data_IF_848402950225
#
_entry.id   IF_848402950225
#
_cell.length_a   1.000
_cell.length_b   1.000
_cell.length_c   1.000
_cell.angle_alpha   90.00
_cell.angle_beta   90.00
_cell.angle_gamma   90.00
#
_symmetry.space_group_name_H-M   'P 1'
#
loop_
_entity.id
_entity.type
_entity.pdbx_description
1 polymer ?
#
# COMPACT_ATOMS: atom_id res chain seq x y z
N UNK A 1 -24.24 -2.64 -14.64
CA UNK A 1 -23.16 -2.42 -14.56
C UNK A 1 -22.54 -1.17 -13.95
N UNK A 2 -22.71 0.03 -14.65
CA UNK A 2 -22.37 1.32 -14.12
C UNK A 2 -22.47 1.52 -12.57
N UNK A 3 -23.72 1.75 -12.00
CA UNK A 3 -24.04 1.87 -10.87
C UNK A 3 -23.35 0.60 -10.10
N UNK A 4 -22.99 -0.60 -10.28
CA UNK A 4 -21.89 -1.45 -9.40
C UNK A 4 -20.71 -0.71 -9.33
N UNK A 5 -20.22 -0.26 -10.17
CA UNK A 5 -18.78 -0.27 -10.62
C UNK A 5 -18.63 1.46 -9.65
N UNK A 6 -19.45 2.23 -9.60
CA UNK A 6 -19.55 3.23 -8.60
C UNK A 6 -19.55 2.79 -7.29
N UNK A 7 -20.45 2.39 -7.14
CA UNK A 7 -20.41 1.87 -5.54
C UNK A 7 -19.54 1.05 -5.08
N UNK A 8 -19.15 -0.08 -5.77
CA UNK A 8 -17.69 -0.77 -5.54
C UNK A 8 -16.62 0.68 -5.54
N UNK A 9 -16.10 0.93 -6.46
CA UNK A 9 -15.25 2.06 -6.13
C UNK A 9 -15.72 3.27 -4.76
N UNK A 10 -16.93 3.90 -4.48
CA UNK A 10 -17.10 4.19 -3.24
C UNK A 10 -16.39 3.67 -2.07
N UNK A 11 -17.38 2.46 -2.24
CA UNK A 11 -16.65 1.18 -1.13
C UNK A 11 -15.21 1.19 -1.05
N UNK A 12 -14.19 0.98 -2.13
CA UNK A 12 -13.06 0.60 -2.54
C UNK A 12 -11.99 2.01 -1.44
N UNK A 13 -12.76 3.59 -1.45
CA UNK A 13 -12.32 4.85 -0.80
C UNK A 13 -12.82 4.92 0.27
N UNK A 14 -13.63 4.00 0.60
CA UNK A 14 -14.09 4.21 1.89
C UNK A 14 -12.97 3.56 2.49
N UNK A 15 -12.79 1.97 2.35
CA UNK A 15 -11.88 1.29 3.02
C UNK A 15 -10.33 1.31 2.65
N UNK A 16 -10.00 2.28 1.93
CA UNK A 16 -8.70 2.48 1.85
C UNK A 16 -8.76 3.70 2.47
N UNK A 17 -9.36 5.03 2.57
CA UNK A 17 -8.87 6.08 3.40
C UNK A 17 -9.53 6.50 4.66
N UNK A 18 -10.41 5.14 4.96
CA UNK A 18 -11.88 5.27 6.28
C UNK A 18 -11.24 4.12 6.92
N UNK A 19 -11.26 3.18 6.76
CA UNK A 19 -11.51 1.89 7.27
C UNK A 19 -9.48 1.24 7.96
N UNK A 20 -8.82 1.97 7.24
CA UNK A 20 -7.48 1.48 6.74
C UNK A 20 -7.11 2.11 8.72
N UNK A 21 -7.30 3.02 9.16
CA UNK A 21 -7.07 4.09 10.26
C UNK A 21 -7.26 3.22 11.30
N UNK A 22 -7.89 1.89 11.19
CA UNK A 22 -8.47 1.07 12.23
C UNK A 22 -7.52 0.30 12.08
N UNK A 23 -6.59 -0.38 11.11
CA UNK A 23 -5.95 -1.53 11.12
C UNK A 23 -4.67 -1.29 12.34
N UNK A 24 -4.16 -2.65 12.64
CA UNK A 24 -2.98 -2.47 13.80
C UNK A 24 -1.98 -2.73 12.78
N UNK A 25 -1.11 -1.55 13.34
CA UNK A 25 0.70 -0.94 12.36
C UNK A 25 1.67 -1.39 13.32
N UNK A 26 1.57 -1.93 14.38
CA UNK A 26 2.50 -2.19 15.16
C UNK A 26 2.52 -3.35 16.29
N UNK A 27 2.77 -4.99 15.70
CA UNK A 27 3.62 -4.73 14.60
C UNK A 27 2.76 -5.32 12.80
N UNK A 28 2.83 -4.16 12.00
CA UNK A 28 1.87 -4.71 10.94
C UNK A 28 2.19 -6.60 10.80
N UNK A 29 1.21 -6.85 9.42
CA UNK A 29 1.20 -8.35 9.16
C UNK A 29 2.51 -8.70 8.62
N UNK A 30 3.18 -8.34 7.95
CA UNK A 30 4.97 -8.61 7.88
C UNK A 30 5.35 -8.44 8.28
N UNK A 31 5.76 -7.28 9.48
CA UNK A 31 6.56 -7.44 10.88
C UNK A 31 6.13 -8.36 11.89
N UNK A 32 5.21 -8.59 12.23
CA UNK A 32 4.71 -9.89 13.00
C UNK A 32 4.95 -11.71 12.36
N UNK A 33 5.57 -11.30 11.11
CA UNK A 33 6.25 -12.96 10.91
C UNK A 33 7.43 -12.62 10.26
N UNK A 34 8.46 -11.58 10.11
CA UNK A 34 9.52 -11.67 9.82
C UNK A 34 10.16 -11.11 10.74
N UNK A 35 9.83 -10.48 12.01
CA UNK A 35 10.89 -10.34 13.13
C UNK A 35 10.34 -11.79 14.13
N UNK A 36 9.43 -13.03 13.78
CA UNK A 36 9.75 -13.67 14.20
C UNK A 36 10.64 -14.84 14.74
N UNK A 37 11.35 -15.13 16.13
CA UNK A 37 12.65 -15.03 16.64
C UNK A 37 13.52 -14.01 16.56
N UNK A 38 13.00 -13.12 16.41
CA UNK A 38 13.65 -11.63 16.86
C UNK A 38 12.90 -11.43 18.58
N UNK A 39 13.58 -10.94 19.44
CA UNK A 39 13.17 -9.72 20.84
C UNK A 39 13.21 -7.99 20.05
N UNK A 40 12.38 -7.46 20.34
CA UNK A 40 12.51 -5.92 20.08
C UNK A 40 13.09 -5.48 20.98
N UNK A 41 13.67 -4.74 21.25
CA UNK A 41 14.50 -4.22 22.45
C UNK A 41 15.13 -2.42 22.25
N UNK A 42 14.10 -1.69 22.79
CA UNK A 42 14.25 -0.03 23.07
C UNK A 42 15.57 0.27 23.46
N UNK A 43 16.60 1.08 22.16
CA UNK A 43 17.93 1.55 22.57
C UNK A 43 17.70 3.19 22.31
N UNK A 44 19.02 3.56 22.56
CA UNK A 44 18.85 5.31 22.41
C UNK A 44 19.20 5.45 20.94
N UNK A 45 19.42 4.45 20.15
CA UNK A 45 19.28 5.23 18.81
C UNK A 45 18.12 4.60 17.71
N UNK A 46 16.32 4.04 19.08
CA UNK A 46 15.40 3.37 18.48
C UNK A 46 15.32 2.01 18.81
N UNK A 47 14.50 1.37 17.63
CA UNK A 47 14.01 -0.17 18.07
C UNK A 47 15.08 -1.09 17.71
N UNK A 48 15.89 -1.68 17.95
CA UNK A 48 17.24 -2.90 17.75
C UNK A 48 16.40 -3.93 17.62
N UNK A 49 16.38 -5.63 16.74
CA UNK A 49 16.24 -6.33 16.94
C UNK A 49 17.31 -7.29 17.25
N UNK A 50 17.02 -8.17 18.20
CA UNK A 50 17.92 -8.85 18.97
C UNK A 50 17.55 -10.24 18.29
N UNK A 51 18.44 -11.75 18.10
CA UNK A 51 18.52 -12.89 18.01
C UNK A 51 18.47 -13.39 16.12
N UNK A 52 17.64 -14.17 16.24
CA UNK A 52 17.62 -14.25 14.29
C UNK A 52 16.34 -14.30 13.69
N UNK A 53 16.12 -13.60 12.93
CA UNK A 53 14.45 -13.54 11.83
C UNK A 53 15.60 -13.07 10.52
N UNK A 54 14.04 -12.80 10.04
CA UNK A 54 14.21 -12.26 8.32
C UNK A 54 14.31 -11.09 8.44
N UNK A 55 14.08 -10.02 9.70
CA UNK A 55 13.72 -8.75 9.51
C UNK A 55 15.10 -7.86 9.55
N UNK A 56 16.21 -8.88 10.39
CA UNK A 56 17.38 -8.38 10.51
C UNK A 56 18.37 -7.97 9.20
N UNK A 57 17.91 -8.83 8.22
CA UNK A 57 18.35 -8.60 6.82
C UNK A 57 17.78 -7.28 5.85
N UNK A 58 16.68 -6.75 6.74
CA UNK A 58 16.08 -5.39 6.10
C UNK A 58 17.40 -4.38 5.85
N UNK A 59 17.14 -3.55 5.02
CA UNK A 59 18.34 -2.99 4.29
C UNK A 59 17.41 -1.96 3.83
N UNK A 60 18.02 -0.82 3.42
CA UNK A 60 17.92 0.57 2.24
C UNK A 60 17.56 0.22 1.36
N UNK A 61 16.29 0.95 0.66
CA UNK A 61 15.76 0.63 -0.96
C UNK A 61 15.59 2.18 -2.04
N UNK A 62 15.88 2.07 -2.92
CA UNK A 62 16.34 3.19 -3.70
C UNK A 62 15.00 4.46 -3.90
N UNK A 63 13.88 3.98 -2.86
CA UNK A 63 12.58 4.14 -3.19
C UNK A 63 12.25 4.88 -1.39
N UNK A 64 13.54 4.86 -0.74
CA UNK A 64 13.25 4.77 0.79
C UNK A 64 12.60 6.49 0.77
N UNK A 65 13.33 7.11 0.04
CA UNK A 65 13.23 8.66 0.56
C UNK A 65 11.95 9.00 -0.22
N UNK A 66 11.10 8.33 -0.86
CA UNK A 66 10.18 8.31 -1.73
C UNK A 66 8.84 9.22 -0.79
N UNK A 67 7.96 10.03 -1.94
CA UNK A 67 7.04 10.93 -0.51
C UNK A 67 5.96 9.96 -0.32
N UNK A 68 5.71 8.48 -0.77
CA UNK A 68 5.08 7.77 -0.43
C UNK A 68 5.76 6.22 0.49
N UNK A 69 6.47 6.68 0.78
CA UNK A 69 7.17 5.20 1.90
C UNK A 69 6.46 5.06 2.94
N UNK A 70 6.84 4.01 3.22
CA UNK A 70 6.11 3.38 4.85
C UNK A 70 4.61 3.73 5.00
N UNK A 71 4.11 3.58 3.89
CA UNK A 71 2.46 4.00 3.01
C UNK A 71 2.05 5.35 3.69
N UNK A 72 3.12 6.27 4.15
CA UNK A 72 2.73 7.60 4.60
C UNK A 72 2.66 8.78 3.59
N UNK A 73 2.71 9.99 3.75
CA UNK A 73 2.73 11.43 2.83
C UNK A 73 3.69 12.16 3.23
N UNK A 74 5.06 12.06 2.80
CA UNK A 74 5.56 12.88 3.17
C UNK A 74 6.51 12.61 4.59
N UNK A 75 6.23 11.22 5.15
CA UNK A 75 6.68 11.22 6.39
C UNK A 75 5.99 10.76 7.67
N UNK A 76 4.45 11.35 6.82
CA UNK A 76 3.73 11.55 8.18
C UNK A 76 2.21 10.63 7.93
N UNK A 77 2.88 9.87 9.28
CA UNK A 77 1.47 8.74 9.41
C UNK A 77 0.02 9.08 9.54
N UNK A 78 -0.33 10.36 9.68
CA UNK A 78 -1.42 10.63 9.75
C UNK A 78 -2.51 10.43 8.38
N UNK A 79 -1.43 10.32 7.23
CA UNK A 79 -2.17 10.95 5.75
C UNK A 79 -2.01 9.27 5.35
N UNK A 80 -1.84 8.12 6.20
CA UNK A 80 -1.97 6.65 5.72
C UNK A 80 -3.18 6.32 4.53
N UNK A 81 -3.78 6.93 5.23
CA UNK A 81 -5.41 6.64 4.53
C UNK A 81 -5.86 7.72 2.87
N UNK A 82 -5.23 8.81 3.24
CA UNK A 82 -4.51 9.55 1.65
C UNK A 82 -3.72 8.75 0.57
N UNK A 83 -2.55 8.37 1.33
CA UNK A 83 -1.77 7.46 0.38
C UNK A 83 -2.26 6.10 0.03
N UNK A 84 -3.32 5.54 0.86
CA UNK A 84 -4.60 4.17 0.25
C UNK A 84 -4.93 4.75 -0.75
N UNK A 85 -5.46 6.24 -0.99
CA UNK A 85 -6.82 6.62 -1.69
C UNK A 85 -5.83 6.15 -2.94
N UNK A 86 -4.73 7.09 -3.05
CA UNK A 86 -3.83 7.43 -4.38
C UNK A 86 -3.49 6.62 -4.67
N UNK A 87 -3.50 5.59 -3.95
CA UNK A 87 -2.83 3.92 -4.93
C UNK A 87 -3.72 3.74 -5.38
N UNK A 88 -5.08 3.41 -4.35
CA UNK A 88 -5.89 3.13 -5.67
C UNK A 88 -6.81 4.02 -6.49
N UNK A 89 -7.02 5.16 -6.69
CA UNK A 89 -7.20 5.75 -8.12
C UNK A 89 -6.30 5.36 -9.04
N UNK A 90 -4.62 5.43 -8.78
CA UNK A 90 -3.79 4.94 -9.51
C UNK A 90 -4.12 3.92 -10.44
N UNK A 91 -4.05 2.43 -9.63
CA UNK A 91 -4.79 1.73 -9.89
C UNK A 91 -5.98 1.11 -10.95
N UNK A 92 -6.54 2.34 -10.30
CA UNK A 92 -7.99 1.96 -11.27
C UNK A 92 -7.53 2.96 -12.38
N UNK A 93 -7.28 3.95 -12.52
CA UNK A 93 -6.90 4.89 -13.53
C UNK A 93 -5.90 3.68 -14.28
N UNK A 94 -4.54 3.53 -14.36
CA UNK A 94 -4.46 1.93 -15.34
C UNK A 94 -5.53 0.87 -15.25
N UNK A 95 -5.69 0.40 -14.53
CA UNK A 95 -6.35 -1.02 -15.12
C UNK A 95 -7.64 -0.27 -16.51
N UNK A 96 -8.11 0.56 -15.81
CA UNK A 96 -9.42 1.32 -16.97
C UNK A 96 -9.08 1.94 -17.98
N UNK A 97 -7.60 2.54 -18.02
CA UNK A 97 -6.63 2.95 -19.28
C UNK A 97 -6.31 1.91 -20.13
N UNK A 98 -5.81 1.04 -19.70
CA UNK A 98 -5.57 -0.62 -19.87
C UNK A 98 -6.43 -1.49 -20.86
N UNK A 99 -7.51 -1.19 -19.89
CA UNK A 99 -9.13 -2.21 -20.92
C UNK A 99 -9.47 -1.26 -21.64
N UNK A 100 -9.71 0.07 -21.83
CA UNK A 100 -10.15 0.80 -23.11
C UNK A 100 -9.43 0.92 -24.21
N UNK A 101 -7.74 1.27 -23.78
CA UNK A 101 -6.60 0.78 -25.58
C UNK A 101 -7.28 -0.39 -25.64
N UNK A 102 -7.37 -1.31 -25.24
CA UNK A 102 -7.34 -3.06 -25.70
C UNK A 102 -8.83 -3.21 -26.10
N UNK A 103 -9.97 -2.45 -25.71
CA UNK A 103 -11.61 -2.43 -26.42
C UNK A 103 -11.56 -1.87 -28.09
N UNK A 104 -10.15 -0.80 -27.87
CA UNK A 104 -10.54 -0.15 -29.00
C UNK A 104 -9.58 -0.98 -30.20
N UNK A 105 -8.40 -1.92 -29.90
CA UNK A 105 -8.04 -2.89 -30.86
C UNK A 105 -8.50 -3.46 -31.23
N UNK A 106 -9.84 -4.34 -31.08
CA UNK A 106 -11.14 -5.30 -31.15
C UNK A 106 -12.06 -4.59 -32.45
N UNK A 107 -12.04 -3.17 -32.23
CA UNK A 107 -13.23 -2.37 -33.29
C UNK A 107 -12.52 -2.55 -34.75
N UNK A 108 -11.26 -2.44 -34.68
CA UNK A 108 -10.27 -1.87 -36.16
C UNK A 108 -10.31 -3.34 -37.04
N UNK A 109 -11.04 -4.69 -36.21
CA UNK A 109 -10.17 -5.63 -37.28
C UNK A 109 -11.25 -6.48 -38.17
N UNK A 110 -12.28 -5.25 -38.55
CA UNK A 110 -13.57 -5.60 -39.58
C UNK A 110 -13.49 -4.14 -40.17
N UNK A 111 -12.31 -5.02 -41.62
CA UNK A 111 -12.03 -4.35 -43.05
C UNK A 111 -11.89 -5.70 -44.16
#
# INVERSE_FOLDING_TARGET
>A
MKRFLLIFALVVLAVAGGVAYFADSDPDGLDAVTQRGCSVVRTEQGESLEGKCIAQHAGDHALGDGPLTDYTVGGDDRFTGVAGIIGAVVTLAAAGGLFWGLRRRSGSGEA
#
